data_IF_760090673508
#
_entry.id   IF_760090673508
#
_cell.length_a   1.000
_cell.length_b   1.000
_cell.length_c   1.000
_cell.angle_alpha   90.00
_cell.angle_beta   90.00
_cell.angle_gamma   90.00
#
_symmetry.space_group_name_H-M   'P 1'
#
loop_
_entity.id
_entity.type
_entity.pdbx_description
1 polymer ?
#
# COMPACT_ATOMS: atom_id res chain seq x y z
N UNK A 1 -0.73 -22.40 -4.83
CA UNK A 1 0.44 -22.52 -4.19
C UNK A 1 0.91 -21.56 -2.93
N UNK A 2 1.03 -20.03 -3.55
CA UNK A 2 1.24 -18.67 -2.96
C UNK A 2 -0.21 -18.17 -2.12
N UNK A 3 -0.97 -18.93 -2.04
CA UNK A 3 -2.07 -18.90 -1.09
C UNK A 3 -1.62 -19.58 0.00
N UNK A 4 -1.51 -20.86 -0.16
CA UNK A 4 -0.89 -22.06 1.27
C UNK A 4 -0.17 -21.30 2.07
N UNK A 5 1.28 -20.18 1.20
CA UNK A 5 2.45 -19.92 2.06
C UNK A 5 1.91 -19.19 2.47
N UNK A 6 0.87 -18.22 2.64
CA UNK A 6 0.00 -16.69 3.22
C UNK A 6 -0.56 -17.25 4.18
N UNK A 7 -1.37 -18.64 4.08
CA UNK A 7 -1.85 -19.05 5.66
C UNK A 7 -0.90 -19.90 6.82
N UNK A 8 0.13 -19.49 6.13
CA UNK A 8 1.35 -19.88 7.52
C UNK A 8 2.67 -18.71 7.58
N UNK A 9 2.30 -17.77 7.16
CA UNK A 9 3.28 -16.56 7.75
C UNK A 9 3.61 -15.36 6.55
N UNK A 10 3.50 -16.26 5.29
CA UNK A 10 4.30 -15.57 4.12
C UNK A 10 3.62 -14.73 3.49
N UNK A 11 2.85 -13.94 3.53
CA UNK A 11 1.85 -12.98 3.08
C UNK A 11 2.77 -11.93 2.44
N UNK A 12 3.79 -11.56 2.31
CA UNK A 12 4.80 -10.59 1.77
C UNK A 12 5.14 -11.31 0.73
N UNK A 13 5.20 -12.44 -0.24
CA UNK A 13 5.09 -13.59 -0.99
C UNK A 13 4.60 -12.96 -2.14
N UNK A 14 4.89 -12.48 -3.06
CA UNK A 14 3.79 -11.57 -3.82
C UNK A 14 4.17 -12.52 -5.74
N UNK A 15 3.34 -12.66 -6.15
CA UNK A 15 3.16 -12.52 -7.25
C UNK A 15 3.13 -12.04 -8.40
N UNK A 16 4.41 -12.19 -9.52
CA UNK A 16 4.68 -10.67 -11.08
C UNK A 16 3.77 -11.53 -11.95
N UNK A 17 2.66 -11.38 -12.54
CA UNK A 17 2.12 -12.37 -13.70
C UNK A 17 2.20 -11.35 -14.94
N UNK A 18 1.92 -12.32 -15.84
CA UNK A 18 1.84 -11.10 -17.21
C UNK A 18 1.77 -12.33 -17.98
N UNK A 19 1.76 -11.81 -19.91
CA UNK A 19 1.69 -12.72 -20.74
C UNK A 19 3.00 -12.42 -21.71
N UNK A 20 3.49 -13.46 -22.24
CA UNK A 20 4.53 -12.95 -23.36
C UNK A 20 4.34 -12.31 -24.43
N UNK A 21 5.08 -11.27 -25.08
CA UNK A 21 4.75 -10.96 -26.28
C UNK A 21 3.83 -11.22 -27.31
N UNK A 22 3.45 -12.46 -27.72
CA UNK A 22 2.83 -13.31 -28.52
C UNK A 22 0.88 -13.74 -27.77
N UNK A 23 1.49 -13.06 -26.44
CA UNK A 23 0.21 -13.51 -25.66
C UNK A 23 -0.06 -15.05 -25.75
N UNK A 24 0.52 -16.47 -26.17
CA UNK A 24 0.70 -17.70 -25.74
C UNK A 24 1.21 -18.36 -24.59
N UNK A 25 1.75 -17.51 -24.06
CA UNK A 25 2.49 -18.33 -22.72
C UNK A 25 1.93 -16.91 -21.35
N UNK A 26 1.61 -17.80 -20.33
CA UNK A 26 1.46 -16.87 -19.09
C UNK A 26 3.15 -16.93 -18.35
N UNK A 27 3.05 -16.14 -17.76
CA UNK A 27 4.52 -15.89 -16.77
C UNK A 27 4.19 -15.63 -15.39
N UNK A 28 5.11 -15.97 -14.40
CA UNK A 28 4.89 -16.13 -13.26
C UNK A 28 6.18 -15.54 -13.25
N UNK A 29 6.58 -14.89 -11.89
CA UNK A 29 7.46 -14.39 -10.55
C UNK A 29 7.01 -14.84 -9.29
N UNK A 30 7.74 -15.19 -8.25
CA UNK A 30 7.29 -15.69 -7.34
C UNK A 30 8.36 -14.16 -6.38
N UNK A 31 8.32 -13.28 -6.10
CA UNK A 31 8.97 -12.14 -5.66
C UNK A 31 8.88 -11.73 -4.10
N UNK A 32 9.67 -11.23 -3.18
CA UNK A 32 9.36 -10.72 -1.85
C UNK A 32 8.65 -9.22 -2.19
N UNK A 33 7.91 -8.88 -1.37
CA UNK A 33 7.10 -7.51 -1.50
C UNK A 33 8.43 -6.57 -1.48
N UNK A 34 9.62 -6.44 -0.68
CA UNK A 34 10.26 -5.32 -0.44
C UNK A 34 11.25 -5.60 -2.24
N UNK A 35 11.06 -6.44 -2.94
CA UNK A 35 11.78 -6.43 -4.21
C UNK A 35 10.84 -6.59 -5.59
N UNK A 36 9.66 -5.52 -5.11
CA UNK A 36 8.94 -5.19 -6.19
C UNK A 36 9.35 -3.73 -6.38
N UNK A 37 8.58 -3.14 -7.44
CA UNK A 37 8.80 -1.54 -7.44
C UNK A 37 7.69 -0.87 -6.74
N UNK A 38 7.45 0.02 -6.62
CA UNK A 38 6.57 1.13 -5.88
C UNK A 38 5.16 0.69 -6.58
N UNK A 39 4.72 0.10 -7.25
CA UNK A 39 3.43 -0.51 -8.48
C UNK A 39 2.90 -1.85 -7.26
N UNK A 40 3.86 -2.23 -6.51
CA UNK A 40 3.66 -3.48 -5.64
C UNK A 40 3.43 -4.54 -6.56
N UNK A 41 4.16 -5.04 -8.01
CA UNK A 41 4.02 -6.00 -8.82
C UNK A 41 5.54 -5.85 -10.07
N UNK A 42 5.63 -5.37 -10.35
CA UNK A 42 6.99 -5.14 -11.43
C UNK A 42 8.39 -5.94 -10.60
N UNK A 43 9.00 -6.32 -10.44
CA UNK A 43 10.23 -7.06 -10.11
C UNK A 43 11.40 -5.80 -10.11
N UNK A 44 12.04 -5.68 -9.34
CA UNK A 44 13.23 -5.00 -9.26
C UNK A 44 14.47 -5.52 -10.02
N UNK A 45 14.38 -6.47 -10.01
CA UNK A 45 15.63 -7.41 -10.70
C UNK A 45 14.69 -9.24 -11.04
N UNK A 46 14.62 -9.51 -12.49
CA UNK A 46 14.10 -10.67 -13.06
C UNK A 46 14.21 -11.70 -13.22
N UNK A 47 15.56 -11.14 -12.80
CA UNK A 47 16.62 -13.18 -13.10
C UNK A 47 16.77 -13.41 -11.97
N UNK A 48 16.69 -12.61 -10.53
CA UNK A 48 16.66 -13.42 -9.50
C UNK A 48 15.85 -14.46 -8.92
N UNK A 49 14.70 -14.09 -8.98
CA UNK A 49 13.49 -14.43 -8.49
C UNK A 49 12.85 -15.91 -9.40
N UNK A 50 12.57 -17.03 -8.65
CA UNK A 50 11.87 -17.79 -8.97
C UNK A 50 10.61 -17.71 -10.13
N UNK A 51 10.86 -18.09 -11.32
CA UNK A 51 10.06 -18.10 -12.14
C UNK A 51 9.10 -18.97 -12.92
N UNK A 52 8.22 -18.95 -13.87
CA UNK A 52 7.67 -19.98 -14.43
C UNK A 52 6.75 -19.37 -15.47
N UNK A 53 6.94 -20.25 -16.44
CA UNK A 53 6.18 -19.98 -17.41
C UNK A 53 4.90 -21.42 -17.98
N UNK A 54 3.45 -20.78 -18.27
CA UNK A 54 2.44 -22.10 -18.98
C UNK A 54 3.20 -23.34 -19.94
N UNK A 55 4.52 -22.95 -20.60
CA UNK A 55 4.91 -23.58 -21.24
C UNK A 55 5.48 -24.96 -20.26
N UNK A 56 6.19 -24.68 -19.31
CA UNK A 56 6.77 -25.60 -18.24
C UNK A 56 5.41 -26.67 -17.95
N UNK A 57 3.85 -26.46 -18.00
CA UNK A 57 3.34 -27.45 -17.93
C UNK A 57 3.25 -27.26 -15.70
N UNK A 58 3.70 -29.01 -15.74
CA UNK A 58 3.60 -28.95 -14.51
C UNK A 58 5.17 -29.16 -14.14
N UNK A 59 5.97 -28.71 -14.54
CA UNK A 59 7.57 -28.13 -13.94
C UNK A 59 8.12 -26.88 -13.58
N UNK A 60 7.41 -27.01 -12.32
CA UNK A 60 7.25 -25.35 -11.27
C UNK A 60 8.80 -25.50 -11.05
N UNK A 61 9.33 -24.23 -11.41
CA UNK A 61 10.38 -23.68 -11.21
C UNK A 61 11.61 -24.59 -11.81
N UNK A 62 11.19 -25.46 -12.60
CA UNK A 62 11.83 -26.27 -12.97
C UNK A 62 12.02 -27.84 -12.60
N UNK A 63 11.38 -28.17 -11.67
CA UNK A 63 11.26 -29.26 -10.73
C UNK A 63 10.62 -30.63 -11.65
N UNK A 64 11.11 -31.58 -11.63
CA UNK A 64 10.48 -32.46 -12.41
C UNK A 64 9.72 -33.70 -11.16
N UNK A 65 9.66 -33.33 -10.63
CA UNK A 65 9.02 -33.92 -9.31
C UNK A 65 7.72 -33.91 -8.34
N UNK A 66 6.76 -32.78 -9.68
CA UNK A 66 5.81 -32.23 -9.07
C UNK A 66 4.56 -32.63 -9.95
N UNK A 67 4.63 -33.88 -10.16
CA UNK A 67 3.06 -34.08 -10.89
C UNK A 67 2.02 -34.69 -10.08
N UNK A 68 2.30 -35.39 -9.15
CA UNK A 68 1.04 -35.70 -8.41
C UNK A 68 1.16 -34.44 -7.08
N UNK A 69 1.81 -33.28 -6.99
CA UNK A 69 2.11 -32.43 -6.07
C UNK A 69 0.35 -31.63 -6.00
N UNK A 70 -0.07 -31.65 -4.97
CA UNK A 70 -1.28 -30.03 -4.76
C UNK A 70 -0.38 -28.93 -4.39
N UNK A 71 -1.91 -28.11 -4.26
CA UNK A 71 -0.68 -26.43 -3.74
C UNK A 71 -0.07 -26.69 -2.90
N UNK A 72 0.08 -27.35 -1.51
CA UNK A 72 0.34 -27.33 -0.24
C UNK A 72 1.48 -28.18 -0.47
N UNK A 73 1.67 -29.29 -1.03
CA UNK A 73 2.72 -29.68 -1.37
C UNK A 73 4.06 -29.09 -2.08
N UNK A 74 3.20 -27.99 -2.92
CA UNK A 74 4.12 -27.48 -3.65
C UNK A 74 4.69 -26.07 -2.72
N UNK A 75 3.87 -25.86 -1.86
CA UNK A 75 4.41 -24.63 -1.19
C UNK A 75 5.34 -24.89 0.00
N UNK A 76 5.20 -26.47 0.24
CA UNK A 76 5.74 -26.60 1.36
C UNK A 76 7.49 -27.35 0.55
N UNK A 77 7.54 -27.50 -0.44
CA UNK A 77 8.50 -27.52 -1.84
C UNK A 77 9.43 -26.38 -1.83
N UNK A 78 8.67 -24.88 -2.20
CA UNK A 78 8.78 -23.93 -1.98
C UNK A 78 9.30 -23.42 -1.05
N UNK A 79 9.25 -23.66 0.24
CA UNK A 79 10.05 -23.17 1.32
C UNK A 79 11.53 -24.02 1.39
N UNK A 80 11.26 -25.64 1.40
CA UNK A 80 12.66 -26.29 1.31
C UNK A 80 13.79 -25.93 0.46
N UNK A 81 13.34 -25.02 -1.12
CA UNK A 81 14.09 -25.29 -2.19
C UNK A 81 14.23 -23.52 -2.39
N UNK A 82 13.59 -22.95 -2.35
CA UNK A 82 13.87 -21.01 -1.48
C UNK A 82 13.89 -20.68 -0.68
N UNK A 83 14.53 -21.03 0.63
CA UNK A 83 15.11 -20.98 1.73
C UNK A 83 14.75 -19.37 2.14
N UNK A 84 15.82 -18.33 1.14
CA UNK A 84 15.78 -17.74 1.08
C UNK A 84 14.77 -16.25 0.59
N UNK A 85 14.01 -16.87 -0.62
CA UNK A 85 13.02 -16.36 -1.27
C UNK A 85 11.38 -16.23 -0.05
N UNK A 86 11.31 -17.65 0.76
CA UNK A 86 10.13 -17.76 1.65
C UNK A 86 10.84 -16.89 3.27
N UNK A 87 12.04 -16.64 3.26
CA UNK A 87 12.63 -16.13 4.39
C UNK A 87 12.34 -14.82 4.05
N UNK A 88 12.53 -13.95 3.39
CA UNK A 88 12.20 -12.84 2.19
C UNK A 88 10.87 -12.45 2.50
N UNK A 89 9.91 -13.45 2.35
CA UNK A 89 8.21 -13.27 2.05
C UNK A 89 7.42 -13.64 3.83
N UNK A 90 8.18 -13.57 4.67
CA UNK A 90 8.01 -13.28 6.07
C UNK A 90 7.16 -12.18 6.61
N UNK A 91 5.90 -12.24 7.00
CA UNK A 91 5.06 -11.49 7.68
C UNK A 91 3.65 -11.54 7.35
N UNK A 92 2.63 -10.10 7.76
CA UNK A 92 1.82 -10.04 7.19
C UNK A 92 1.79 -8.85 6.16
N UNK A 93 0.47 -9.05 5.35
CA UNK A 93 0.39 -8.27 4.02
C UNK A 93 -1.57 -8.75 3.57
N UNK A 94 -2.03 -8.00 4.92
CA UNK A 94 -3.66 -8.67 4.55
C UNK A 94 -4.23 -7.84 3.45
N UNK A 95 -3.50 -6.76 2.85
CA UNK A 95 -4.68 -6.34 1.76
C UNK A 95 -3.86 -7.22 0.35
N UNK A 96 -2.82 -7.51 0.29
CA UNK A 96 -2.40 -8.19 -0.60
C UNK A 96 -2.87 -9.80 -0.34
N UNK A 97 -2.86 -10.25 0.95
CA UNK A 97 -3.06 -11.72 0.57
C UNK A 97 -5.12 -11.86 0.25
N UNK A 98 -5.80 -10.28 0.74
CA UNK A 98 -7.29 -10.67 0.13
C UNK A 98 -7.45 -10.46 -0.87
N UNK A 99 -6.71 -9.05 -1.30
CA UNK A 99 -6.56 -9.41 -2.81
C UNK A 99 -6.15 -10.38 -3.83
N UNK A 100 -5.42 -10.90 -2.95
CA UNK A 100 -4.94 -12.20 -3.76
C UNK A 100 -5.64 -13.68 -4.00
N UNK A 101 -6.89 -13.95 -2.92
CA UNK A 101 -7.99 -14.60 -2.70
C UNK A 101 -9.13 -14.35 -3.09
N UNK A 102 -9.31 -13.11 -3.63
CA UNK A 102 -10.40 -12.87 -5.37
C UNK A 102 -9.85 -12.97 -6.33
N UNK A 103 -8.46 -13.06 -6.75
CA UNK A 103 -7.52 -13.03 -7.97
C UNK A 103 -7.91 -14.85 -8.08
N UNK A 104 -7.45 -15.44 -7.38
CA UNK A 104 -7.79 -17.40 -6.95
C UNK A 104 -9.56 -17.39 -7.41
N UNK A 105 -10.28 -16.65 -7.30
CA UNK A 105 -11.55 -17.21 -7.34
C UNK A 105 -11.66 -16.63 -9.24
N UNK A 106 -10.81 -15.30 -9.33
CA UNK A 106 -11.04 -15.32 -10.98
C UNK A 106 -10.79 -16.63 -11.62
N UNK A 107 -9.19 -17.07 -11.43
CA UNK A 107 -8.52 -17.81 -11.66
C UNK A 107 -9.00 -19.35 -12.13
N UNK A 108 -10.22 -19.84 -10.86
CA UNK A 108 -11.01 -21.18 -11.10
C UNK A 108 -11.56 -20.65 -11.88
N UNK A 109 -12.29 -19.62 -12.48
CA UNK A 109 -12.95 -19.26 -14.04
C UNK A 109 -12.08 -19.15 -15.15
N UNK A 110 -10.79 -20.04 -15.08
CA UNK A 110 -9.96 -19.33 -16.60
C UNK A 110 -9.51 -17.80 -16.74
N UNK A 111 -9.60 -17.19 -16.09
CA UNK A 111 -9.15 -15.68 -15.64
C UNK A 111 -8.26 -15.80 -14.80
N UNK A 112 -6.40 -15.82 -15.12
CA UNK A 112 -5.55 -15.41 -15.16
C UNK A 112 -5.22 -14.22 -14.57
N UNK A 113 -4.56 -13.88 -13.43
CA UNK A 113 -4.16 -12.12 -13.96
C UNK A 113 -2.42 -12.00 -14.38
N UNK A 114 -2.70 -11.05 -15.66
CA UNK A 114 -1.56 -10.40 -16.36
C UNK A 114 -1.54 -8.62 -16.19
N UNK A 115 -0.90 -8.79 -15.41
CA UNK A 115 -0.62 -7.04 -14.93
C UNK A 115 0.35 -6.35 -16.06
N UNK A 116 0.68 -7.03 -16.58
CA UNK A 116 1.47 -6.81 -17.81
C UNK A 116 1.67 -7.34 -19.23
N UNK A 117 1.90 -6.72 -20.12
CA UNK A 117 2.25 -7.97 -21.17
C UNK A 117 3.28 -7.29 -22.31
N UNK A 118 3.66 -8.06 -23.50
CA UNK A 118 5.46 -8.19 -24.16
C UNK A 118 6.43 -7.78 -23.19
N UNK A 119 7.74 -7.56 -23.70
CA UNK A 119 9.39 -7.37 -22.75
C UNK A 119 9.03 -6.30 -21.64
N UNK A 120 8.30 -5.40 -21.53
CA UNK A 120 8.65 -4.42 -20.83
C UNK A 120 7.86 -3.74 -19.47
N UNK A 121 6.72 -4.73 -18.78
CA UNK A 121 6.23 -4.88 -18.09
C UNK A 121 5.45 -4.00 -18.27
N UNK A 122 4.64 -3.16 -19.12
CA UNK A 122 4.08 -2.26 -19.63
C UNK A 122 2.43 -2.46 -19.00
N UNK A 123 1.63 -1.86 -17.88
CA UNK A 123 0.88 -2.28 -17.54
C UNK A 123 -0.15 -2.81 -18.41
N UNK A 124 -1.11 -3.94 -18.58
CA UNK A 124 -2.04 -4.08 -19.31
C UNK A 124 -3.17 -3.54 -18.71
N UNK A 125 -4.88 -3.16 -19.22
CA UNK A 125 -5.45 -2.32 -18.81
C UNK A 125 -6.08 -3.17 -17.83
N UNK A 126 -5.63 -3.63 -17.32
CA UNK A 126 -6.44 -4.81 -16.18
C UNK A 126 -6.97 -3.97 -15.06
N UNK A 127 -7.99 -3.30 -14.58
CA UNK A 127 -8.62 -2.51 -13.58
C UNK A 127 -8.15 -3.24 -12.35
N UNK A 128 -7.26 -4.57 -11.86
CA UNK A 128 -7.80 -5.34 -11.15
C UNK A 128 -6.07 -5.91 -10.80
N UNK A 129 -4.87 -4.28 -10.50
CA UNK A 129 -4.19 -4.65 -9.90
C UNK A 129 -3.24 -4.75 -8.40
N UNK A 130 -2.31 -5.54 -7.98
CA UNK A 130 -2.22 -5.82 -7.12
C UNK A 130 -2.14 -4.30 -5.91
N UNK A 131 -2.59 -4.77 -4.76
CA UNK A 131 -1.89 -3.69 -3.86
C UNK A 131 -0.74 -3.59 -3.84
N UNK A 132 -0.32 -2.28 -3.76
CA UNK A 132 1.59 -1.80 -3.73
C UNK A 132 1.98 -2.84 -2.24
N UNK A 133 3.30 -2.70 -2.10
CA UNK A 133 3.65 -3.64 -1.06
C UNK A 133 3.69 -3.32 0.41
N UNK A 134 3.12 -3.78 0.90
CA UNK A 134 2.89 -3.72 2.70
C UNK A 134 4.70 -3.71 3.18
N UNK A 135 5.21 -2.31 3.11
CA UNK A 135 6.86 -2.04 3.65
C UNK A 135 7.44 -1.55 2.04
N UNK A 136 6.56 -0.97 0.83
CA UNK A 136 6.39 0.51 -0.12
C UNK A 136 5.22 0.70 1.21
N UNK A 137 6.28 1.92 2.06
CA UNK A 137 5.80 2.98 2.03
C UNK A 137 6.33 3.86 1.10
N UNK A 138 5.49 4.27 0.42
CA UNK A 138 6.38 5.34 -0.40
C UNK A 138 6.92 6.14 0.91
N UNK A 139 7.88 6.79 0.65
CA UNK A 139 9.00 7.24 1.68
C UNK A 139 8.21 8.88 1.10
N UNK A 140 7.12 8.74 2.10
CA UNK A 140 6.80 10.12 2.78
C UNK A 140 7.84 10.17 3.85
N UNK A 141 8.49 11.27 3.70
CA UNK A 141 9.43 11.43 5.14
C UNK A 141 9.02 11.77 6.15
N UNK A 142 7.95 11.31 6.96
CA UNK A 142 7.65 11.88 8.30
C UNK A 142 6.48 10.47 8.93
N UNK A 143 5.91 9.09 8.67
CA UNK A 143 4.56 8.71 9.27
C UNK A 143 4.57 7.34 10.27
N UNK A 144 5.08 7.36 11.49
CA UNK A 144 4.35 7.05 12.25
C UNK A 144 3.24 7.48 12.58
N UNK A 145 2.50 6.43 12.72
CA UNK A 145 0.61 7.03 13.11
C UNK A 145 0.98 7.34 14.60
N UNK A 146 0.79 8.37 14.96
CA UNK A 146 0.96 9.30 15.92
C UNK A 146 -0.77 9.23 16.70
N UNK A 147 -0.74 8.23 17.67
CA UNK A 147 -2.44 8.26 18.73
C UNK A 147 -2.32 9.81 19.17
N UNK A 148 -3.47 10.16 19.63
CA UNK A 148 -3.58 11.17 19.84
C UNK A 148 -3.32 11.69 21.35
N UNK A 149 -3.10 10.42 22.31
CA UNK A 149 -2.52 10.69 23.25
C UNK A 149 -0.85 10.59 23.34
N UNK A 150 -0.03 10.34 22.35
CA UNK A 150 1.26 10.51 22.01
C UNK A 150 1.73 11.49 21.40
N UNK A 151 0.62 12.38 21.01
CA UNK A 151 1.24 13.54 20.60
C UNK A 151 1.87 14.35 21.08
N UNK A 152 3.07 15.05 20.92
CA UNK A 152 4.31 15.96 21.32
C UNK A 152 4.26 16.96 20.72
N UNK A 153 4.93 17.89 21.34
CA UNK A 153 5.20 19.47 20.77
C UNK A 153 6.38 19.31 20.01
N UNK A 154 7.60 18.22 20.16
CA UNK A 154 8.47 18.15 19.56
C UNK A 154 8.29 17.24 17.95
N UNK A 155 6.81 16.64 17.63
CA UNK A 155 6.30 16.36 16.56
C UNK A 155 5.58 17.33 15.55
N UNK A 156 5.46 18.60 16.23
CA UNK A 156 4.64 19.36 15.02
C UNK A 156 5.72 20.16 14.52
N UNK A 157 5.60 20.61 13.22
CA UNK A 157 6.19 21.52 11.77
C UNK A 157 6.49 23.08 12.92
N UNK A 158 7.52 23.34 12.86
CA UNK A 158 7.92 24.91 12.74
C UNK A 158 6.85 25.62 12.80
N UNK A 159 7.01 26.57 13.91
CA UNK A 159 6.03 28.11 13.62
C UNK A 159 6.09 28.36 12.10
N UNK A 160 5.17 28.60 11.31
CA UNK A 160 5.23 28.84 9.90
C UNK A 160 5.89 27.92 8.98
N UNK A 161 5.79 27.04 9.00
CA UNK A 161 6.21 26.20 8.53
C UNK A 161 5.48 25.93 6.90
N UNK A 162 6.86 25.68 5.60
CA UNK A 162 6.13 25.57 4.66
C UNK A 162 5.51 24.25 4.19
N UNK A 163 4.85 24.17 3.36
CA UNK A 163 3.58 23.05 3.10
C UNK A 163 4.34 21.68 3.02
N UNK A 164 5.83 21.79 2.38
CA UNK A 164 6.58 20.58 2.61
C UNK A 164 6.95 19.76 3.91
N UNK A 165 6.73 20.33 5.37
CA UNK A 165 6.94 20.50 5.96
C UNK A 165 5.43 20.07 7.37
N UNK A 166 4.23 20.86 6.24
CA UNK A 166 2.98 20.53 7.00
C UNK A 166 2.41 19.34 6.91
N UNK A 167 2.78 18.74 5.13
CA UNK A 167 2.20 17.35 4.76
C UNK A 167 3.00 16.26 5.58
N UNK A 168 3.80 15.82 5.88
CA UNK A 168 4.63 14.83 6.69
C UNK A 168 3.12 14.98 8.28
N UNK A 169 3.19 15.98 8.83
CA UNK A 169 2.46 15.84 9.65
C UNK A 169 0.94 15.36 9.75
N UNK A 170 0.89 15.72 8.69
CA UNK A 170 -0.81 15.28 8.45
C UNK A 170 -0.94 14.45 8.52
N UNK A 171 -0.07 13.67 7.86
CA UNK A 171 0.08 12.23 7.37
C UNK A 171 0.13 11.11 8.59
N UNK A 172 1.07 11.45 9.58
CA UNK A 172 1.10 10.39 10.53
C UNK A 172 -0.51 10.61 11.52
N UNK A 173 -1.61 10.95 10.95
CA UNK A 173 -2.75 10.71 11.54
C UNK A 173 -3.82 10.39 10.17
N UNK A 174 -4.72 8.53 10.71
CA UNK A 174 -5.29 8.61 9.67
C UNK A 174 -6.77 8.62 9.98
N UNK A 175 -7.49 9.51 9.36
CA UNK A 175 -8.41 10.12 9.56
C UNK A 175 -9.95 8.59 9.85
N UNK A 176 -9.35 7.88 8.84
CA UNK A 176 -10.29 6.91 8.29
C UNK A 176 -9.93 5.57 10.05
N UNK A 177 -9.33 6.16 10.38
CA UNK A 177 -9.27 4.69 11.62
C UNK A 177 -10.51 4.65 12.62
N UNK A 178 -10.93 3.41 12.84
CA UNK A 178 -12.43 3.43 13.96
C UNK A 178 -13.15 2.38 12.74
N UNK A 179 -12.83 2.18 11.58
CA UNK A 179 -13.70 1.22 10.42
C UNK A 179 -15.05 1.75 10.44
N UNK A 180 -15.60 3.04 10.71
CA UNK A 180 -16.55 3.62 10.38
C UNK A 180 -16.66 4.63 9.67
N UNK A 181 -15.71 5.52 9.61
CA UNK A 181 -15.67 6.91 9.07
C UNK A 181 -15.53 6.68 7.51
N UNK A 182 -16.17 7.33 6.22
CA UNK A 182 -16.14 7.41 5.05
C UNK A 182 -15.52 9.00 5.26
N UNK A 183 -15.48 9.33 3.73
CA UNK A 183 -14.34 10.56 3.10
C UNK A 183 -15.55 11.67 3.60
N UNK A 184 -16.56 11.54 3.22
CA UNK A 184 -17.88 12.34 3.55
C UNK A 184 -17.85 12.52 5.15
N UNK A 185 -17.81 11.72 5.88
CA UNK A 185 -17.53 11.94 7.54
C UNK A 185 -16.69 12.88 8.28
N UNK A 186 -15.81 12.55 7.32
CA UNK A 186 -14.07 13.15 7.52
C UNK A 186 -14.49 14.59 6.75
N UNK A 187 -15.03 15.25 5.62
CA UNK A 187 -15.52 16.90 5.24
C UNK A 187 -16.34 17.26 6.26
N UNK A 188 -17.36 16.15 6.84
CA UNK A 188 -18.50 16.30 7.71
C UNK A 188 -17.97 17.24 9.26
N UNK A 189 -16.74 16.74 9.30
CA UNK A 189 -16.22 16.95 10.13
C UNK A 189 -15.00 18.30 10.38
N UNK A 190 -14.43 18.27 9.18
CA UNK A 190 -14.01 19.45 8.16
C UNK A 190 -14.52 21.03 7.97
N UNK A 191 -16.12 20.87 8.08
CA UNK A 191 -17.20 22.04 8.01
C UNK A 191 -17.21 22.05 9.45
N UNK A 192 -17.87 21.44 9.68
CA UNK A 192 -18.38 21.44 11.24
C UNK A 192 -17.16 22.15 12.18
N UNK A 193 -15.47 22.04 12.23
CA UNK A 193 -14.62 22.69 12.70
C UNK A 193 -13.97 24.24 11.65
N UNK A 194 -14.96 24.22 10.81
CA UNK A 194 -14.61 25.37 9.65
C UNK A 194 -15.78 26.84 10.64
N UNK A 195 -16.93 25.94 11.26
CA UNK A 195 -18.19 26.49 11.82
C UNK A 195 -17.88 27.42 12.97
N UNK A 196 -17.27 26.39 13.57
CA UNK A 196 -16.73 26.38 15.35
C UNK A 196 -15.66 27.09 15.67
N UNK A 197 -14.65 26.88 14.83
CA UNK A 197 -13.37 27.76 14.67
C UNK A 197 -12.64 26.24 15.61
N UNK A 198 -10.96 26.83 15.16
CA UNK A 198 -10.13 25.81 15.75
C UNK A 198 -10.22 25.44 16.95
N UNK A 199 -10.22 26.95 17.81
CA UNK A 199 -10.23 26.41 19.34
C UNK A 199 -10.94 26.25 19.83
N UNK A 200 -12.29 25.73 19.48
CA UNK A 200 -13.57 25.00 20.35
C UNK A 200 -13.31 23.95 19.56
N UNK A 201 -12.87 23.21 19.02
CA UNK A 201 -12.49 21.63 18.16
C UNK A 201 -11.74 20.65 19.27
N UNK A 202 -12.00 19.47 18.82
CA UNK A 202 -11.08 18.23 19.91
C UNK A 202 -9.64 18.23 18.96
N UNK A 203 -8.96 17.36 19.76
CA UNK A 203 -7.53 17.19 19.33
C UNK A 203 -7.77 16.69 17.73
N UNK A 204 -8.85 15.29 18.08
CA UNK A 204 -9.03 14.20 17.02
C UNK A 204 -9.96 14.92 15.62
N UNK A 205 -10.90 16.06 16.05
CA UNK A 205 -11.08 16.72 14.70
C UNK A 205 -10.01 17.79 13.96
N UNK A 206 -9.45 18.73 15.12
CA UNK A 206 -8.06 18.99 14.21
C UNK A 206 -7.15 18.37 13.40
N UNK A 207 -6.75 17.09 13.82
CA UNK A 207 -6.20 16.20 13.06
C UNK A 207 -6.79 15.45 11.71
N UNK A 208 -8.14 15.66 11.69
CA UNK A 208 -9.08 15.08 10.74
C UNK A 208 -8.78 16.18 9.75
N UNK A 209 -9.27 17.52 10.65
CA UNK A 209 -9.13 18.79 9.37
C UNK A 209 -7.56 19.05 8.57
N UNK A 210 -6.67 18.79 9.13
CA UNK A 210 -5.34 18.56 8.32
C UNK A 210 -5.48 17.52 7.55
N UNK A 211 -5.95 16.35 8.09
CA UNK A 211 -5.92 14.77 7.33
C UNK A 211 -6.55 15.50 6.11
N UNK A 212 -7.44 15.66 6.04
CA UNK A 212 -8.60 16.06 4.44
C UNK A 212 -8.40 17.46 4.02
N UNK A 213 -7.42 17.78 4.54
CA UNK A 213 -7.35 19.16 3.88
C UNK A 213 -5.47 18.69 2.56
N UNK A 214 -4.99 18.28 3.92
CA UNK A 214 -3.64 17.45 2.87
C UNK A 214 -4.07 16.62 1.51
N UNK A 215 -5.14 15.80 1.81
CA UNK A 215 -6.06 15.47 0.81
C UNK A 215 -6.60 15.95 -0.60
N UNK A 216 -7.15 17.46 -0.29
CA UNK A 216 -7.52 17.86 -1.11
C UNK A 216 -6.95 18.84 -2.01
N UNK A 217 -5.50 19.38 -1.70
CA UNK A 217 -4.10 19.79 -1.85
C UNK A 217 -3.71 18.79 -3.06
N UNK A 218 -3.88 17.44 -2.73
CA UNK A 218 -2.84 16.39 -2.81
C UNK A 218 -3.75 15.58 -4.46
N UNK A 219 -5.13 15.62 -4.36
CA UNK A 219 -5.82 15.21 -5.26
C UNK A 219 -6.39 16.34 -6.58
N UNK A 220 -6.45 17.59 -6.20
CA UNK A 220 -6.65 18.41 -7.38
C UNK A 220 -5.69 18.30 -8.45
N UNK A 221 -5.92 18.18 -9.37
CA UNK A 221 -4.98 17.92 -10.61
C UNK A 221 -4.53 18.82 -11.28
N UNK A 222 -5.22 20.28 -10.86
CA UNK A 222 -4.50 21.88 -11.97
C UNK A 222 -3.35 22.50 -10.31
N UNK A 223 -2.59 21.73 -10.99
CA UNK A 223 -1.28 22.59 -10.53
C UNK A 223 -0.92 23.58 -10.97
N UNK A 224 -1.44 24.84 -10.11
CA UNK A 224 -0.60 26.29 -9.77
C UNK A 224 -0.72 26.88 -8.77
N UNK A 225 -2.32 26.35 -8.25
CA UNK A 225 -2.42 27.48 -6.95
C UNK A 225 -3.49 26.37 -5.82
N UNK A 226 -2.47 25.69 -5.47
CA UNK A 226 -2.78 24.14 -4.52
C UNK A 226 -3.18 25.52 -3.24
N UNK A 227 -4.58 25.86 -3.13
CA UNK A 227 -5.33 27.14 -2.54
C UNK A 227 -4.27 27.58 -1.34
N UNK A 228 -3.80 29.05 -1.31
CA UNK A 228 -3.51 29.39 -0.24
C UNK A 228 -4.33 29.34 1.16
N UNK A 229 -5.66 29.03 0.80
CA UNK A 229 -6.45 29.14 1.56
C UNK A 229 -6.44 27.60 2.41
N UNK A 230 -6.16 26.49 1.54
CA UNK A 230 -6.19 25.33 2.48
C UNK A 230 -5.05 24.88 3.45
N UNK A 231 -3.64 25.51 2.68
CA UNK A 231 -2.32 25.40 3.43
C UNK A 231 -2.56 26.19 4.86
N UNK A 232 -3.21 27.37 4.49
CA UNK A 232 -3.76 28.18 5.99
C UNK A 232 -4.03 27.38 6.88
N UNK A 233 -5.54 26.79 6.34
CA UNK A 233 -6.37 26.06 7.23
C UNK A 233 -5.21 25.05 8.08
N UNK A 234 -4.29 23.98 7.34
CA UNK A 234 -3.40 23.39 7.66
C UNK A 234 -2.83 23.88 8.92
N UNK A 235 -2.20 25.39 8.46
CA UNK A 235 -1.10 25.96 9.11
C UNK A 235 -1.76 26.47 10.72
N UNK A 236 -3.00 26.84 10.65
CA UNK A 236 -4.08 27.19 12.02
C UNK A 236 -4.20 26.30 12.88
N UNK A 237 -4.57 24.92 12.12
CA UNK A 237 -4.52 23.52 13.06
C UNK A 237 -3.02 23.26 13.89
N UNK A 238 -2.12 22.97 13.31
CA UNK A 238 -1.01 23.08 13.93
C UNK A 238 -0.53 24.29 14.66
N UNK A 239 -0.69 25.16 14.76
CA UNK A 239 -0.82 25.92 15.84
C UNK A 239 -1.63 25.89 17.22
N UNK A 240 -3.05 25.70 16.93
CA UNK A 240 -3.48 25.65 17.68
C UNK A 240 -3.46 23.98 18.31
N UNK A 241 -2.82 22.68 17.96
CA UNK A 241 -2.62 21.89 18.30
C UNK A 241 -1.16 22.28 19.27
N UNK A 242 -0.18 22.87 18.79
CA UNK A 242 1.03 23.61 19.38
C UNK A 242 0.39 24.29 20.90
N UNK A 243 -0.24 25.42 20.99
CA UNK A 243 -0.50 26.16 22.04
C UNK A 243 -1.51 25.49 22.94
N UNK A 244 -2.19 24.14 22.65
CA UNK A 244 -2.83 23.03 23.30
C UNK A 244 -1.48 21.90 24.14
N UNK A 245 -0.26 21.79 23.35
CA UNK A 245 0.30 20.90 23.80
C UNK A 245 1.17 21.49 24.79
N UNK A 246 1.63 23.47 24.70
CA UNK A 246 2.55 24.09 25.32
C UNK A 246 1.74 24.15 26.37
N UNK A 247 0.27 24.22 26.97
CA UNK A 247 -0.63 24.85 27.56
C UNK A 247 -0.70 23.19 29.23
N UNK A 248 0.03 22.23 28.49
CA UNK A 248 -0.34 21.12 29.50
C UNK A 248 1.01 21.41 30.21
#
# INVERSE_FOLDING_TARGET
MVHELHKVGYQRLRICAGRSVTGGEWRLHIVPAGETTADGWTPKDTERWPSYTSDDGKKFFGWTDTDVDDARCLANKFVARFPEVAVAGLGQDWMYAGWFTEVLGRAEHDRLPAFYGGLDFFPADDENLPPPASGFSIPSPGNELIVDQALKIEMLPPPGAPYELLEPFCLTYDGYRGGLRTIEDCFAVAKMVESQGVTASSIENLRTVAFIYQRKIKNNSELMAADVRDVRVIREVVEELRRRLTAR
#
